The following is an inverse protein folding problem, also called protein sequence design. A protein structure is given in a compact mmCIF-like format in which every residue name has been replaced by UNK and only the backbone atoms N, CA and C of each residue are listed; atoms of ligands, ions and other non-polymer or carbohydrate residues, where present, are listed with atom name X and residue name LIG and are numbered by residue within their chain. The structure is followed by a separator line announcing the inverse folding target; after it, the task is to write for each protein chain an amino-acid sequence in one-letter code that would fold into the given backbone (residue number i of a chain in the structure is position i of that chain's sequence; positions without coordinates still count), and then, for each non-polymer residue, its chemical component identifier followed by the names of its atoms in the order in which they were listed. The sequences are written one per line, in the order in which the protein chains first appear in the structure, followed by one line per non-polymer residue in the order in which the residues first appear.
data_IF_886249228407
#
_entry.id   IF_886249228407
#
_cell.length_a   1.000
_cell.length_b   1.000
_cell.length_c   1.000
_cell.angle_alpha   90.00
_cell.angle_beta   90.00
_cell.angle_gamma   90.00
#
_symmetry.space_group_name_H-M   'P 1'
#
loop_
_entity.id
_entity.type
_entity.pdbx_description
1 polymer ?
#
# COMPACT_ATOMS: atom_id res chain seq x y z
N UNK A 1 -28.98 -20.48 -39.80
CA UNK A 1 -28.72 -20.44 -39.23
C UNK A 1 -27.13 -20.09 -38.81
N UNK A 2 -26.66 -19.07 -38.60
CA UNK A 2 -24.89 -18.65 -38.68
C UNK A 2 -24.56 -18.82 -36.95
N UNK A 3 -23.98 -20.18 -36.63
CA UNK A 3 -23.24 -20.36 -35.40
C UNK A 3 -22.06 -19.43 -35.98
N UNK A 4 -22.19 -18.20 -35.15
CA UNK A 4 -21.02 -17.29 -35.28
C UNK A 4 -20.48 -16.55 -33.78
N UNK A 5 -19.92 -16.53 -32.78
CA UNK A 5 -19.38 -15.86 -31.87
C UNK A 5 -19.51 -16.15 -30.70
N UNK A 6 -19.72 -17.76 -30.22
CA UNK A 6 -19.00 -18.32 -29.05
C UNK A 6 -17.84 -17.42 -28.32
N UNK A 7 -17.01 -17.84 -29.73
CA UNK A 7 -15.17 -17.06 -28.79
C UNK A 7 -14.79 -15.87 -29.17
N UNK A 8 -15.83 -15.02 -29.47
CA UNK A 8 -14.95 -13.24 -29.84
C UNK A 8 -15.74 -12.90 -28.39
N UNK A 9 -16.67 -13.06 -27.73
CA UNK A 9 -17.27 -12.58 -26.51
C UNK A 9 -16.48 -12.32 -25.52
N UNK A 10 -15.91 -13.88 -24.96
CA UNK A 10 -14.99 -13.50 -23.78
C UNK A 10 -13.83 -12.89 -23.97
N UNK A 11 -12.96 -13.04 -24.87
CA UNK A 11 -11.70 -12.42 -25.03
C UNK A 11 -11.93 -11.01 -25.33
N UNK A 12 -13.14 -10.22 -26.06
CA UNK A 12 -13.49 -8.21 -25.81
C UNK A 12 -14.01 -8.21 -24.40
N UNK A 13 -14.68 -9.55 -23.57
CA UNK A 13 -14.82 -9.50 -22.23
C UNK A 13 -13.96 -9.09 -20.88
N UNK A 14 -12.70 -10.01 -21.27
CA UNK A 14 -11.38 -10.17 -20.69
C UNK A 14 -10.81 -9.20 -21.16
N UNK A 15 -10.89 -8.73 -22.36
CA UNK A 15 -10.03 -6.85 -22.54
C UNK A 15 -10.50 -5.88 -21.68
N UNK A 16 -11.90 -5.75 -22.08
CA UNK A 16 -12.30 -4.65 -21.13
C UNK A 16 -12.46 -4.95 -19.78
N UNK A 17 -12.39 -6.32 -18.90
CA UNK A 17 -12.01 -6.25 -17.30
C UNK A 17 -10.79 -5.67 -16.94
N UNK A 18 -9.74 -6.09 -18.10
CA UNK A 18 -7.96 -5.69 -17.51
C UNK A 18 -8.00 -4.22 -17.72
N UNK A 19 -8.87 -3.85 -18.96
CA UNK A 19 -8.90 -1.87 -19.10
C UNK A 19 -9.25 -1.34 -17.85
N UNK A 20 -10.26 -1.92 -17.40
CA UNK A 20 -10.92 -1.29 -16.08
C UNK A 20 -10.32 -1.62 -15.02
N UNK A 21 -9.78 -2.16 -14.52
CA UNK A 21 -8.71 -2.64 -13.64
C UNK A 21 -7.35 -1.95 -13.49
N UNK A 22 -6.87 -1.31 -14.61
CA UNK A 22 -5.70 -0.80 -14.88
C UNK A 22 -6.45 1.08 -14.72
N UNK A 23 -7.80 0.70 -15.38
CA UNK A 23 -8.02 2.45 -14.84
C UNK A 23 -8.42 2.73 -13.18
N UNK A 24 -8.69 1.89 -12.71
CA UNK A 24 -9.13 1.66 -11.49
C UNK A 24 -7.84 1.98 -10.01
N UNK A 25 -6.67 1.18 -11.15
CA UNK A 25 -5.37 1.65 -10.13
C UNK A 25 -5.08 2.37 -11.30
N UNK A 26 -5.08 3.03 -11.66
CA UNK A 26 -4.36 4.38 -12.23
C UNK A 26 -5.34 5.72 -11.19
N UNK A 27 -6.34 5.54 -11.31
CA UNK A 27 -7.28 6.17 -10.17
C UNK A 27 -6.50 6.07 -8.38
N UNK A 28 -6.53 4.99 -8.18
CA UNK A 28 -6.11 4.58 -7.11
C UNK A 28 -4.62 5.44 -6.95
N UNK A 29 -3.73 5.46 -7.50
CA UNK A 29 -2.30 5.98 -7.80
C UNK A 29 -2.62 7.64 -7.40
N UNK A 30 -3.73 8.02 -8.55
CA UNK A 30 -3.86 9.36 -8.57
C UNK A 30 -4.46 10.48 -6.97
N UNK A 31 -5.07 9.48 -6.74
CA UNK A 31 -6.11 9.68 -5.53
C UNK A 31 -4.78 9.93 -4.12
N UNK A 32 -4.35 8.81 -4.32
CA UNK A 32 -3.50 8.60 -3.32
C UNK A 32 -2.50 9.39 -3.28
N UNK A 33 -1.79 9.89 -4.96
CA UNK A 33 -0.66 10.98 -4.82
C UNK A 33 -1.28 12.87 -4.49
N UNK A 34 -2.73 13.09 -4.91
CA UNK A 34 -3.39 13.99 -4.52
C UNK A 34 -3.86 13.98 -3.30
N UNK A 35 -3.92 13.03 -2.58
CA UNK A 35 -3.58 13.18 -0.95
C UNK A 35 -2.49 13.40 0.08
N UNK A 36 -1.80 12.97 -0.53
CA UNK A 36 -0.63 13.17 -0.15
C UNK A 36 0.38 14.69 -0.39
N UNK A 37 -0.15 15.06 -1.46
CA UNK A 37 -0.03 16.21 -1.96
C UNK A 37 -0.63 17.60 -1.06
N UNK A 38 -1.93 17.30 -0.84
CA UNK A 38 -2.83 17.92 0.24
C UNK A 38 -2.29 18.13 1.39
N UNK A 39 -2.61 16.45 1.87
CA UNK A 39 -1.60 16.81 3.25
C UNK A 39 -0.33 17.24 3.80
N UNK A 40 0.83 16.87 2.78
CA UNK A 40 2.17 17.94 2.77
C UNK A 40 1.69 19.43 2.61
N UNK A 41 0.81 19.62 2.07
CA UNK A 41 0.86 21.38 1.57
C UNK A 41 0.44 21.57 2.82
N UNK A 42 -0.60 20.67 3.40
CA UNK A 42 -1.40 22.00 4.59
C UNK A 42 -0.34 21.92 6.19
N UNK A 43 0.73 21.46 6.15
CA UNK A 43 1.64 21.47 6.72
C UNK A 43 2.56 23.25 7.09
N UNK A 44 2.63 23.61 6.06
CA UNK A 44 3.17 24.57 5.61
C UNK A 44 1.96 25.49 6.07
N UNK A 45 0.57 25.75 6.16
CA UNK A 45 -0.26 27.00 5.79
C UNK A 45 -0.34 27.56 7.61
N UNK A 46 -0.21 28.79 7.27
CA UNK A 46 -0.75 29.42 8.74
C UNK A 46 -1.52 29.73 9.02
N UNK A 47 -3.15 29.18 8.49
CA UNK A 47 -4.39 29.11 8.95
C UNK A 47 -4.49 28.05 9.54
N UNK A 48 -5.27 27.34 10.71
CA UNK A 48 -5.36 26.57 11.70
C UNK A 48 -6.51 26.19 10.98
N UNK A 49 -7.60 26.54 10.75
CA UNK A 49 -8.79 26.19 10.31
C UNK A 49 -8.49 25.55 9.05
N UNK A 50 -7.84 26.22 8.21
CA UNK A 50 -7.74 25.44 6.61
C UNK A 50 -7.10 24.34 6.32
N UNK A 51 -5.64 24.80 7.79
CA UNK A 51 -4.84 23.57 7.56
C UNK A 51 -5.87 22.41 7.84
N UNK A 52 -5.77 22.40 9.09
CA UNK A 52 -6.88 21.17 9.84
C UNK A 52 -7.81 20.65 8.80
N UNK A 53 -8.41 21.29 7.89
CA UNK A 53 -9.84 20.89 6.69
C UNK A 53 -8.83 19.84 5.33
N UNK A 54 -7.64 20.54 5.46
CA UNK A 54 -6.78 20.06 4.49
C UNK A 54 -5.93 18.75 4.45
N UNK A 55 -5.77 18.76 5.75
CA UNK A 55 -4.83 17.63 6.53
C UNK A 55 -5.95 16.61 6.41
N UNK A 56 -6.91 16.51 6.93
CA UNK A 56 -8.13 15.58 7.12
C UNK A 56 -8.62 15.02 5.67
N UNK A 57 -8.95 16.39 4.73
CA UNK A 57 -8.92 15.73 3.38
C UNK A 57 -8.14 15.15 2.63
N UNK A 58 -6.95 15.61 2.85
CA UNK A 58 -5.63 14.40 2.39
C UNK A 58 -5.45 13.00 3.18
N UNK A 59 -5.30 13.11 4.62
CA UNK A 59 -5.30 11.21 5.19
C UNK A 59 -6.99 10.81 4.78
N UNK A 60 -8.09 11.25 4.21
CA UNK A 60 -9.24 10.65 3.75
C UNK A 60 -8.76 9.95 2.18
N UNK A 61 -8.54 11.20 1.66
CA UNK A 61 -7.95 10.28 0.64
C UNK A 61 -7.00 9.42 0.12
N UNK A 62 -6.14 9.42 1.11
CA UNK A 62 -4.98 8.56 1.57
C UNK A 62 -5.34 7.12 1.98
N UNK A 63 -6.12 7.52 2.79
CA UNK A 63 -7.01 5.67 3.10
C UNK A 63 -8.02 5.36 2.47
N UNK A 64 -8.92 6.15 1.60
CA UNK A 64 -9.95 5.76 1.17
C UNK A 64 -9.34 5.15 -0.19
N UNK A 65 -7.79 5.78 -0.55
CA UNK A 65 -6.99 5.02 -1.88
C UNK A 65 -6.73 4.23 -1.41
N UNK A 66 -5.79 3.89 -0.19
CA UNK A 66 -5.33 2.52 0.43
C UNK A 66 -6.64 1.58 0.05
N UNK A 67 -7.81 1.48 0.59
CA UNK A 67 -8.64 0.53 0.70
C UNK A 67 -9.40 0.33 -0.28
N UNK A 68 -9.36 1.17 -1.45
CA UNK A 68 -9.84 0.55 -2.99
C UNK A 68 -9.05 0.13 -3.47
N UNK A 69 -7.25 0.82 -3.73
CA UNK A 69 -6.43 -0.15 -4.38
C UNK A 69 -6.20 -1.88 -3.57
N UNK A 70 -6.81 -1.89 -1.85
CA UNK A 70 -6.62 -2.85 -1.91
C UNK A 70 -7.67 -3.98 -2.07
N UNK A 71 -8.93 -3.31 -1.85
CA UNK A 71 -10.27 -4.06 -2.94
C UNK A 71 -9.87 -4.72 -4.40
N UNK A 72 -9.19 -3.85 -5.24
CA UNK A 72 -8.87 -4.02 -6.62
C UNK A 72 -7.92 -4.83 -6.46
N UNK A 73 -6.62 -4.79 -5.81
CA UNK A 73 -5.86 -5.84 -5.57
C UNK A 73 -6.31 -7.11 -5.14
N UNK A 74 -7.17 -7.36 -4.28
CA UNK A 74 -7.75 -9.29 -4.10
C UNK A 74 -8.73 -9.34 -4.91
N UNK A 75 -8.88 -8.71 -6.36
CA UNK A 75 -9.84 -9.27 -7.58
C UNK A 75 -8.83 -9.69 -8.78
N UNK A 76 -7.61 -8.97 -8.45
CA UNK A 76 -6.84 -9.40 -9.54
C UNK A 76 -5.38 -10.50 -9.29
N UNK A 77 -5.48 -10.84 -8.29
CA UNK A 77 -3.97 -11.07 -7.51
C UNK A 77 -4.39 -12.59 -7.94
N UNK A 78 -3.24 -13.18 -7.96
CA UNK A 78 -2.89 -14.77 -8.18
C UNK A 78 -2.55 -15.03 -6.64
N UNK A 79 -3.31 -16.68 -6.52
CA UNK A 79 -3.18 -17.31 -4.87
C UNK A 79 -1.65 -17.45 -4.59
N UNK A 80 -0.28 -17.57 -5.81
CA UNK A 80 0.81 -17.48 -5.38
C UNK A 80 1.39 -16.12 -4.86
N UNK A 81 0.96 -15.15 -5.36
CA UNK A 81 1.26 -13.52 -5.34
C UNK A 81 0.70 -12.94 -4.04
N UNK A 82 -0.79 -13.77 -3.49
CA UNK A 82 -1.49 -13.53 -2.14
C UNK A 82 -0.58 -13.69 -1.48
N UNK A 83 -0.31 -15.32 -1.65
CA UNK A 83 0.47 -16.44 -0.29
C UNK A 83 1.90 -15.40 -0.50
N UNK A 84 2.69 -14.58 -1.12
CA UNK A 84 4.12 -14.34 -1.46
C UNK A 84 3.71 -12.99 -0.63
N UNK A 85 2.59 -11.90 -0.83
CA UNK A 85 2.24 -11.10 -0.27
C UNK A 85 1.70 -10.84 1.31
N UNK A 86 1.33 -12.18 1.80
CA UNK A 86 1.21 -12.41 3.00
C UNK A 86 2.09 -12.40 3.98
N UNK A 87 3.06 -13.75 3.02
CA UNK A 87 4.33 -14.15 3.81
C UNK A 87 5.32 -12.83 4.15
N UNK A 88 5.23 -12.09 3.08
CA UNK A 88 5.90 -10.80 3.44
C UNK A 88 5.62 -9.94 4.16
N UNK A 89 4.14 -9.84 4.19
CA UNK A 89 3.78 -8.73 5.33
C UNK A 89 4.08 -9.32 6.95
N UNK A 90 3.86 -10.80 6.85
CA UNK A 90 3.76 -11.33 8.32
C UNK A 90 5.56 -11.25 8.74
N UNK A 91 6.72 -11.26 7.86
CA UNK A 91 7.68 -11.15 8.21
C UNK A 91 7.90 -9.50 8.56
N UNK A 92 7.86 -8.90 7.93
CA UNK A 92 7.75 -7.36 7.90
C UNK A 92 7.12 -6.90 9.36
N UNK A 93 5.93 -7.09 9.49
CA UNK A 93 5.33 -7.11 10.83
C UNK A 93 6.10 -8.05 11.86
N UNK A 94 6.60 -8.84 12.05
CA UNK A 94 7.78 -9.54 12.51
C UNK A 94 8.95 -8.78 13.31
N UNK A 95 9.69 -8.69 12.11
CA UNK A 95 10.84 -7.56 12.32
C UNK A 95 10.35 -6.03 12.65
N UNK A 96 9.16 -5.47 12.79
CA UNK A 96 8.98 -4.16 13.07
C UNK A 96 8.52 -4.33 14.46
N UNK A 97 8.22 -5.51 15.15
CA UNK A 97 7.74 -5.67 16.34
C UNK A 97 9.13 -6.30 17.53
N UNK A 98 9.76 -6.78 16.65
CA UNK A 98 11.58 -6.97 17.24
C UNK A 98 11.91 -5.76 17.46
N UNK A 99 12.23 -4.87 16.34
CA UNK A 99 13.21 -3.85 16.61
C UNK A 99 12.44 -2.89 17.38
N UNK A 100 10.80 -2.57 16.97
CA UNK A 100 10.25 -1.94 18.43
C UNK A 100 10.61 -2.00 19.43
N UNK A 101 10.31 -3.15 20.10
CA UNK A 101 10.67 -3.86 21.69
C UNK A 101 12.01 -3.34 22.36
N UNK A 102 13.12 -3.87 21.14
CA UNK A 102 14.03 -3.95 21.26
C UNK A 102 14.50 -2.60 21.52
N UNK A 103 13.85 -1.19 21.17
CA UNK A 103 14.17 0.16 21.29
C UNK A 103 13.45 0.53 22.34
N UNK A 104 12.32 0.07 22.42
CA UNK A 104 11.65 0.25 23.91
C UNK A 104 12.18 -0.16 25.10
N UNK A 105 12.48 -1.30 24.89
CA UNK A 105 13.69 -2.22 26.37
C UNK A 105 14.56 -1.40 26.11
N UNK A 106 15.50 -1.00 25.60
CA UNK A 106 16.89 -0.39 25.11
C UNK A 106 16.70 1.06 26.05
N UNK A 107 15.73 1.61 25.31
CA UNK A 107 15.04 2.92 26.17
C UNK A 107 14.75 2.68 27.51
N UNK A 108 13.82 2.07 28.30
CA UNK A 108 13.61 1.31 29.52
C UNK A 108 15.23 1.69 30.41
N UNK A 109 16.07 0.34 29.43
CA UNK A 109 17.28 0.30 30.10
C UNK A 109 18.33 1.43 30.22
N UNK A 110 17.98 2.58 30.16
CA UNK A 110 18.88 3.70 29.70
C UNK A 110 20.10 3.39 28.75
N UNK A 111 19.85 2.63 27.89
CA UNK A 111 20.97 2.41 26.54
C UNK A 111 20.53 3.26 25.81
N UNK A 112 21.38 3.78 24.72
CA UNK A 112 21.26 4.50 24.26
C UNK A 112 21.16 3.99 22.53
N UNK A 113 20.24 2.94 22.24
CA UNK A 113 20.08 2.42 20.76
C UNK A 113 19.98 3.30 19.97
N UNK A 114 20.95 2.94 19.26
CA UNK A 114 20.98 3.91 17.42
C UNK A 114 19.80 3.36 16.27
N UNK A 115 18.11 3.08 16.99
CA UNK A 115 17.09 2.96 16.05
C UNK A 115 16.20 3.93 16.27
N UNK A 116 16.29 4.83 15.50
CA UNK A 116 15.16 6.28 15.16
C UNK A 116 14.19 5.69 14.70
N UNK A 117 12.81 5.87 14.78
CA UNK A 117 11.51 5.68 14.30
C UNK A 117 11.36 5.11 13.06
N UNK A 118 12.19 5.90 12.14
CA UNK A 118 12.20 5.87 10.45
C UNK A 118 13.20 4.72 10.05
N UNK A 119 13.80 4.63 10.94
CA UNK A 119 14.91 3.07 10.75
C UNK A 119 14.33 2.40 10.98
N UNK A 120 13.54 1.86 12.17
CA UNK A 120 12.56 0.92 12.10
C UNK A 120 11.62 0.07 10.61
N UNK A 121 10.76 1.94 10.56
CA UNK A 121 9.92 1.76 9.51
C UNK A 121 10.65 1.88 8.08
N UNK A 122 11.65 2.13 8.16
CA UNK A 122 12.13 2.03 6.84
C UNK A 122 13.16 0.21 6.39
N UNK A 123 13.28 -0.34 7.95
CA UNK A 123 13.78 -1.99 7.88
C UNK A 123 12.86 -2.82 7.47
N UNK A 124 11.57 -1.79 8.14
CA UNK A 124 10.40 -3.12 8.00
C UNK A 124 9.95 -3.14 6.55
N UNK A 125 9.90 -1.75 5.40
CA UNK A 125 9.59 -1.82 4.42
C UNK A 125 10.38 -2.48 3.52
N UNK A 126 11.72 -2.45 3.88
CA UNK A 126 12.88 -3.12 3.28
C UNK A 126 12.73 -4.70 3.24
N UNK A 127 12.55 -4.64 4.38
CA UNK A 127 12.41 -6.61 4.63
C UNK A 127 11.29 -7.01 3.93
N UNK A 128 9.64 -6.29 4.21
CA UNK A 128 8.75 -6.89 3.22
C UNK A 128 9.03 -6.77 1.72
N UNK A 129 9.70 -5.77 0.96
CA UNK A 129 9.61 -6.02 -0.31
C UNK A 129 10.84 -6.86 -0.38
N UNK A 130 12.07 -7.50 0.19
CA UNK A 130 13.17 -7.97 -0.02
C UNK A 130 12.08 -9.91 0.12
N UNK A 131 11.49 -9.71 1.00
CA UNK A 131 10.84 -11.22 1.20
C UNK A 131 9.74 -11.52 0.36
N UNK A 132 9.28 -10.47 -0.20
CA UNK A 132 7.87 -10.80 -1.25
C UNK A 132 9.06 -10.99 -2.81
N UNK A 133 9.73 -9.99 -3.08
CA UNK A 133 10.67 -10.22 -4.33
C UNK A 133 11.40 -11.75 -4.20
N UNK A 134 11.53 -12.16 -3.02
CA UNK A 134 12.48 -13.19 -3.21
C UNK A 134 11.19 -14.74 -3.25
N UNK A 135 10.40 -14.55 -2.18
CA UNK A 135 9.05 -15.46 -2.60
C UNK A 135 8.58 -15.30 -4.42
N UNK A 136 8.78 -14.12 -4.72
CA UNK A 136 7.68 -13.88 -6.14
C UNK A 136 8.47 -14.78 -7.30
N UNK A 137 9.89 -14.91 -7.36
CA UNK A 137 10.50 -15.08 -8.43
C UNK A 137 11.79 -16.05 -8.12
N UNK A 138 11.97 -16.55 -7.02
CA UNK A 138 12.89 -17.92 -6.19
C UNK A 138 12.19 -19.27 -5.81
#
# INVERSE_FOLDING_TARGET
MKETRSGDDWQARAGAMVRRQRSAWIGTIVTMLIGSILFGFATELADNAFRSALMIVGLALIAGGLLWGTVIYMQVIDEQERDANLWATYVGLTVYLVLFVARFLGDAAGTSLPLSHDGIFLTTIATTLAIFTWKRFF
#
